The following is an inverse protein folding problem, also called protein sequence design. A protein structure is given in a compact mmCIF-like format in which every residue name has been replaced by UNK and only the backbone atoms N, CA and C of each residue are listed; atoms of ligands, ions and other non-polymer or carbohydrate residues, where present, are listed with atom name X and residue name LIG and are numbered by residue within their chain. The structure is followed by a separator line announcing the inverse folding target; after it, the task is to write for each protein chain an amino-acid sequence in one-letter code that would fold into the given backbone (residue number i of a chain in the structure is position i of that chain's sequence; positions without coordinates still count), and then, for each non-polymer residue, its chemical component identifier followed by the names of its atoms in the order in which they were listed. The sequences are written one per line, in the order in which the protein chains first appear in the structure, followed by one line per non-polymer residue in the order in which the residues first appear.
data_IF_883170306057
#
_entry.id   IF_883170306057
#
_cell.length_a   1.000
_cell.length_b   1.000
_cell.length_c   1.000
_cell.angle_alpha   90.00
_cell.angle_beta   90.00
_cell.angle_gamma   90.00
#
_symmetry.space_group_name_H-M   'P 1'
#
loop_
_entity.id
_entity.type
_entity.pdbx_description
1 polymer ?
#
# COMPACT_ATOMS: atom_id res chain seq x y z
N UNK A 1 -8.46 -4.04 7.85
CA UNK A 1 -10.25 -5.11 7.41
C UNK A 1 -10.25 -5.81 9.13
N UNK A 2 -9.31 -6.42 9.08
CA UNK A 2 -9.64 -7.11 11.17
C UNK A 2 -9.79 -5.68 11.99
N UNK A 3 -10.48 -5.44 12.66
CA UNK A 3 -10.34 -4.69 13.98
C UNK A 3 -11.26 -3.25 12.60
N UNK A 4 -11.43 -3.20 11.46
CA UNK A 4 -12.41 -2.53 11.10
C UNK A 4 -13.74 -2.87 10.62
N UNK A 5 -14.22 -3.80 9.37
CA UNK A 5 -14.96 -3.94 8.96
C UNK A 5 -15.27 -5.52 9.69
N UNK A 6 -14.48 -6.05 10.17
CA UNK A 6 -14.68 -7.89 10.99
C UNK A 6 -14.30 -7.50 12.21
N UNK A 7 -14.81 -8.24 13.19
CA UNK A 7 -14.20 -8.02 14.52
C UNK A 7 -12.65 -8.95 14.56
N UNK A 8 -12.05 -8.67 15.34
CA UNK A 8 -10.01 -8.96 15.35
C UNK A 8 -10.93 -10.72 15.15
N UNK A 9 -9.70 -10.86 14.58
CA UNK A 9 -9.92 -11.93 14.33
C UNK A 9 -10.49 -13.67 13.49
N UNK A 10 -11.88 -12.67 13.15
CA UNK A 10 -13.23 -13.07 12.85
C UNK A 10 -12.71 -13.91 11.61
N UNK A 11 -12.13 -13.62 10.64
CA UNK A 11 -11.87 -13.93 9.27
C UNK A 11 -10.11 -14.05 9.19
N UNK A 12 -9.28 -15.51 9.11
CA UNK A 12 -8.36 -15.51 8.75
C UNK A 12 -7.72 -15.19 7.60
N UNK A 13 -6.28 -14.69 7.43
CA UNK A 13 -5.84 -13.84 6.25
C UNK A 13 -6.10 -14.88 4.82
N UNK A 14 -6.06 -16.03 4.79
CA UNK A 14 -6.42 -17.15 4.01
C UNK A 14 -8.20 -17.13 3.40
N UNK A 15 -8.53 -17.00 4.03
CA UNK A 15 -10.46 -17.14 3.96
C UNK A 15 -10.21 -15.34 3.06
N UNK A 16 -9.66 -14.46 3.80
CA UNK A 16 -10.11 -12.77 3.20
C UNK A 16 -9.48 -13.06 1.84
N UNK A 17 -8.09 -13.55 1.94
CA UNK A 17 -7.46 -13.60 0.10
C UNK A 17 -8.62 -14.44 -0.57
N UNK A 18 -8.95 -15.54 0.16
CA UNK A 18 -9.45 -16.40 -1.69
C UNK A 18 -10.69 -15.90 -2.34
N UNK A 19 -11.24 -15.21 -0.54
CA UNK A 19 -12.80 -14.61 -0.94
C UNK A 19 -12.70 -13.50 -1.86
N UNK A 20 -11.78 -12.57 -1.26
CA UNK A 20 -12.04 -11.25 -1.69
C UNK A 20 -10.53 -10.72 -2.44
N UNK A 21 -9.59 -11.09 -1.93
CA UNK A 21 -8.73 -10.43 -3.16
C UNK A 21 -7.68 -11.02 -4.41
N UNK A 22 -7.20 -12.25 -4.51
CA UNK A 22 -7.49 -13.80 -5.06
C UNK A 22 -8.46 -13.39 -6.91
N UNK A 23 -9.92 -13.55 -6.26
CA UNK A 23 -10.76 -13.74 -7.58
C UNK A 23 -10.62 -12.78 -8.16
N UNK A 24 -10.29 -11.29 -7.84
CA UNK A 24 -10.70 -10.01 -8.59
C UNK A 24 -9.39 -9.89 -9.41
N UNK A 25 -9.51 -10.54 -10.89
CA UNK A 25 -8.39 -10.48 -11.86
C UNK A 25 -8.91 -9.96 -13.00
N UNK A 26 -9.82 -8.62 -12.82
CA UNK A 26 -10.08 -7.38 -13.73
C UNK A 26 -8.45 -7.15 -14.82
N UNK A 27 -8.39 -6.77 -16.06
CA UNK A 27 -7.63 -6.13 -16.90
C UNK A 27 -7.38 -4.84 -16.40
N UNK A 28 -8.10 -3.63 -15.79
CA UNK A 28 -7.84 -2.76 -14.88
C UNK A 28 -8.08 -2.22 -13.29
N UNK A 29 -8.19 -1.04 -13.28
CA UNK A 29 -8.29 -0.72 -11.90
C UNK A 29 -9.78 -1.22 -11.02
N UNK A 30 -10.63 -1.88 -11.50
CA UNK A 30 -11.88 -2.44 -11.86
C UNK A 30 -11.73 -3.97 -10.36
N UNK A 31 -11.09 -3.82 -8.79
CA UNK A 31 -10.97 -4.37 -7.86
C UNK A 31 -9.42 -4.95 -8.13
N UNK A 32 -9.09 -5.15 -9.38
CA UNK A 32 -7.81 -6.09 -9.44
C UNK A 32 -6.60 -5.42 -9.32
N UNK A 33 -6.07 -6.05 -8.06
CA UNK A 33 -4.44 -5.37 -7.88
C UNK A 33 -3.44 -5.81 -8.56
N UNK A 34 -3.49 -6.85 -9.32
CA UNK A 34 -2.26 -6.93 -10.88
C UNK A 34 -3.08 -6.17 -12.30
N UNK A 35 -3.88 -6.41 -12.26
CA UNK A 35 -4.11 -5.29 -13.09
C UNK A 35 -4.37 -3.53 -13.23
N UNK A 36 -4.33 -3.05 -12.09
CA UNK A 36 -3.90 -1.87 -11.30
C UNK A 36 -2.41 -1.49 -11.41
N UNK A 37 -1.50 -2.52 -11.08
CA UNK A 37 0.13 -2.60 -10.81
C UNK A 37 0.48 -2.52 -12.45
N UNK A 38 -0.22 -3.37 -12.99
CA UNK A 38 0.60 -3.34 -14.79
C UNK A 38 0.18 -1.97 -15.33
N UNK A 39 -0.81 -1.93 -15.47
CA UNK A 39 -1.77 -0.32 -15.61
C UNK A 39 -0.91 0.89 -15.45
N UNK A 40 -0.37 0.63 -14.55
CA UNK A 40 0.73 2.15 -13.88
C UNK A 40 1.96 1.80 -14.62
N UNK A 41 2.47 0.34 -14.41
CA UNK A 41 4.13 0.23 -15.28
C UNK A 41 3.82 0.48 -16.29
N UNK A 42 2.98 0.36 -17.34
CA UNK A 42 2.93 0.53 -18.77
C UNK A 42 2.65 2.15 -19.10
N UNK A 43 2.94 2.93 -17.87
CA UNK A 43 2.87 4.59 -18.14
C UNK A 43 4.48 4.84 -17.74
N UNK A 44 5.27 3.99 -17.15
CA UNK A 44 6.67 4.36 -16.54
C UNK A 44 7.40 5.53 -17.53
N UNK A 45 7.21 5.10 -18.79
CA UNK A 45 8.41 5.99 -19.41
C UNK A 45 7.10 7.62 -20.15
N UNK A 46 5.92 7.83 -19.32
CA UNK A 46 5.16 8.77 -19.38
C UNK A 46 5.51 10.10 -18.43
N UNK A 47 5.88 11.02 -19.19
CA UNK A 47 7.04 12.25 -18.38
C UNK A 47 5.74 13.16 -17.11
N UNK A 48 4.79 12.75 -17.38
CA UNK A 48 3.39 13.18 -16.36
C UNK A 48 3.82 11.88 -15.37
N UNK A 49 4.42 11.14 -15.08
CA UNK A 49 3.83 9.84 -14.21
C UNK A 49 5.20 9.33 -13.17
N UNK A 50 5.37 9.90 -11.77
CA UNK A 50 6.47 9.27 -11.31
C UNK A 50 5.93 7.83 -10.58
N UNK A 51 6.63 6.88 -10.59
CA UNK A 51 6.44 5.18 -10.40
C UNK A 51 7.24 5.33 -8.71
N UNK A 52 6.53 5.10 -7.52
CA UNK A 52 7.52 5.26 -6.47
C UNK A 52 6.85 3.52 -5.82
N UNK A 53 8.19 2.93 -4.94
CA UNK A 53 7.84 1.51 -4.46
C UNK A 53 7.49 2.09 -3.08
N UNK A 54 6.63 1.93 -2.50
CA UNK A 54 6.41 1.78 -0.79
C UNK A 54 7.90 1.55 -0.01
N UNK A 55 8.08 0.63 -0.43
CA UNK A 55 9.91 -0.29 0.24
C UNK A 55 11.17 0.71 -0.27
N UNK A 56 11.22 1.32 -1.57
CA UNK A 56 11.98 2.11 -1.75
C UNK A 56 11.92 3.46 -1.04
N UNK A 57 11.08 4.14 -0.72
CA UNK A 57 10.63 5.19 0.27
C UNK A 57 10.91 5.23 1.55
N UNK A 58 10.65 4.09 2.12
CA UNK A 58 11.05 3.32 3.70
C UNK A 58 12.55 3.04 4.08
N UNK A 59 13.42 2.52 2.91
CA UNK A 59 14.44 2.07 2.70
C UNK A 59 15.80 3.84 2.60
N UNK A 60 14.80 4.87 1.99
CA UNK A 60 15.57 5.89 2.31
C UNK A 60 14.29 7.38 1.84
N UNK A 61 13.63 7.86 2.40
CA UNK A 61 12.96 8.80 2.87
C UNK A 61 13.47 10.16 2.23
N UNK A 62 14.48 10.18 2.33
CA UNK A 62 14.96 11.65 1.70
C UNK A 62 15.30 11.65 0.36
N UNK A 63 16.00 10.62 -0.24
CA UNK A 63 16.46 10.26 -1.46
C UNK A 63 14.49 10.67 -2.27
N UNK A 64 13.43 9.70 -1.81
CA UNK A 64 12.00 9.85 -1.97
C UNK A 64 11.33 11.37 -2.43
N UNK A 65 11.80 12.10 -1.67
CA UNK A 65 10.84 13.49 -0.76
C UNK A 65 12.35 14.18 -2.06
N UNK A 66 13.53 14.26 -2.22
CA UNK A 66 14.07 14.78 -3.43
C UNK A 66 13.99 14.21 -4.66
N UNK A 67 13.55 13.19 -4.54
CA UNK A 67 12.60 12.76 -6.48
C UNK A 67 11.56 13.21 -6.85
N UNK A 68 10.44 13.03 -5.46
CA UNK A 68 9.19 13.83 -5.70
C UNK A 68 9.55 15.68 -6.17
N UNK A 69 10.38 15.80 -5.22
CA UNK A 69 10.54 17.47 -5.39
C UNK A 69 10.97 17.72 -7.02
N UNK A 70 12.05 17.13 -7.64
CA UNK A 70 12.80 16.96 -8.59
C UNK A 70 11.33 17.08 -9.72
N UNK A 71 10.43 16.05 -9.60
CA UNK A 71 9.28 15.36 -10.55
C UNK A 71 8.30 16.75 -11.06
N UNK A 72 8.41 17.54 -9.37
CA UNK A 72 7.30 18.17 -9.14
C UNK A 72 7.87 19.59 -9.77
N UNK A 73 9.11 19.73 -9.96
CA UNK A 73 9.79 21.03 -10.55
C UNK A 73 9.97 21.90 -8.68
N UNK A 74 9.73 21.45 -7.69
CA UNK A 74 9.71 22.62 -6.68
C UNK A 74 11.01 22.31 -6.05
N UNK A 75 11.89 23.98 -5.98
CA UNK A 75 13.11 24.03 -4.83
C UNK A 75 12.82 23.51 -3.75
N UNK A 76 13.63 22.75 -3.58
CA UNK A 76 13.80 22.07 -2.11
C UNK A 76 14.62 22.45 -1.16
N UNK A 77 14.48 23.21 -0.67
CA UNK A 77 15.82 23.96 0.52
C UNK A 77 15.56 23.18 1.49
N UNK A 78 16.70 23.04 2.32
CA UNK A 78 16.96 23.17 3.79
C UNK A 78 15.78 22.85 4.70
N UNK A 79 14.80 24.28 5.13
CA UNK A 79 14.19 24.26 5.98
C UNK A 79 12.81 23.52 5.30
N UNK A 80 12.74 22.85 3.95
CA UNK A 80 11.56 22.68 3.64
C UNK A 80 11.53 21.59 3.69
N UNK A 81 12.84 20.94 3.11
CA UNK A 81 13.48 19.60 3.06
C UNK A 81 13.04 19.13 5.09
N UNK A 82 13.82 19.15 5.48
CA UNK A 82 13.66 19.24 7.55
C UNK A 82 12.02 19.06 7.49
N UNK A 83 11.38 20.13 7.05
CA UNK A 83 9.71 19.71 7.34
C UNK A 83 9.02 18.97 6.69
N UNK A 84 9.12 18.31 6.01
CA UNK A 84 8.61 17.49 5.03
C UNK A 84 9.16 15.86 5.53
N UNK A 85 10.22 16.04 5.75
CA UNK A 85 11.09 14.57 6.27
C UNK A 85 10.11 14.15 7.63
N UNK A 86 9.67 15.67 8.46
CA UNK A 86 9.52 15.43 9.67
C UNK A 86 8.26 14.88 9.41
N UNK A 87 7.32 15.65 8.86
CA UNK A 87 5.96 15.20 8.50
C UNK A 87 5.40 14.06 8.34
N UNK A 88 5.97 13.75 7.12
CA UNK A 88 6.02 12.49 6.68
C UNK A 88 6.59 11.11 7.14
N UNK A 89 7.77 11.68 8.35
CA UNK A 89 7.94 10.18 9.23
C UNK A 89 6.83 9.73 10.24
N UNK A 90 6.99 8.61 10.17
CA UNK A 90 6.37 7.04 10.86
C UNK A 90 6.36 7.98 12.18
N UNK A 91 7.04 8.30 13.32
CA UNK A 91 6.84 8.74 14.03
C UNK A 91 5.98 10.17 14.34
N UNK A 92 6.17 10.98 13.61
CA UNK A 92 5.11 12.46 13.20
C UNK A 92 3.47 11.34 13.20
N UNK A 93 3.67 10.67 11.88
CA UNK A 93 2.21 10.32 11.58
C UNK A 93 1.60 9.16 12.87
N UNK A 94 2.63 8.39 13.19
CA UNK A 94 1.66 8.20 14.92
C UNK A 94 1.16 8.96 15.84
N UNK A 95 1.95 9.77 16.18
CA UNK A 95 1.93 11.06 16.75
C UNK A 95 0.37 11.69 16.47
N UNK A 96 -0.06 11.89 15.67
CA UNK A 96 -0.77 12.51 15.16
C UNK A 96 -1.85 11.59 14.39
N UNK A 97 -1.73 10.22 15.03
CA UNK A 97 -3.15 9.57 14.14
C UNK A 97 -4.72 9.49 14.18
N UNK A 98 -5.38 10.52 14.76
CA UNK A 98 -6.05 11.23 14.68
C UNK A 98 -6.41 11.92 13.53
N UNK A 99 -5.38 12.74 12.81
CA UNK A 99 -5.63 13.49 11.50
C UNK A 99 -5.76 12.29 10.44
N UNK A 100 -5.82 11.26 10.80
CA UNK A 100 -5.81 9.83 9.52
C UNK A 100 -7.00 8.88 10.25
N UNK A 101 -7.61 9.31 10.78
CA UNK A 101 -9.43 8.43 10.92
C UNK A 101 -10.34 9.13 10.10
N UNK A 102 -10.94 8.17 10.10
CA UNK A 102 -12.37 8.67 9.89
C UNK A 102 -13.33 8.69 11.17
N UNK A 103 -13.81 9.85 11.77
CA UNK A 103 -14.32 9.93 12.84
C UNK A 103 -15.90 9.96 12.65
N UNK A 104 -15.95 10.65 11.46
CA UNK A 104 -17.24 10.61 11.19
C UNK A 104 -18.37 9.58 10.55
N UNK A 105 -17.42 8.80 10.02
CA UNK A 105 -18.15 6.89 9.47
C UNK A 105 -18.04 6.14 10.58
N UNK A 106 -17.28 6.46 11.74
CA UNK A 106 -17.26 5.90 12.91
C UNK A 106 -18.20 5.89 14.07
N UNK A 107 -18.65 7.64 13.74
CA UNK A 107 -19.73 7.67 14.58
C UNK A 107 -21.00 7.37 13.83
N UNK A 108 -21.40 7.21 12.61
CA UNK A 108 -22.12 7.04 11.77
C UNK A 108 -22.67 5.63 11.41
N UNK A 109 -21.64 4.87 11.55
CA UNK A 109 -21.94 3.17 11.46
C UNK A 109 -21.68 2.88 13.28
N UNK A 110 -21.22 3.22 14.12
CA UNK A 110 -21.24 2.95 15.73
C UNK A 110 -22.89 3.26 16.27
N UNK A 111 -23.64 4.25 15.69
CA UNK A 111 -25.07 4.52 15.79
C UNK A 111 -26.02 2.85 15.66
N UNK A 112 -25.59 2.69 13.92
CA UNK A 112 -26.42 1.35 13.81
C UNK A 112 -26.07 -0.20 14.26
N UNK A 113 -24.68 0.14 15.10
CA UNK A 113 -24.14 -1.25 15.60
C UNK A 113 -23.42 -1.96 14.94
N UNK A 114 -23.01 -1.60 13.83
CA UNK A 114 -22.28 -1.77 12.35
C UNK A 114 -20.62 -1.59 12.65
N UNK A 115 -20.34 -1.17 14.06
CA UNK A 115 -18.92 -0.70 14.60
C UNK A 115 -18.51 -1.30 16.01
N UNK A 116 -17.09 -2.37 15.54
CA UNK A 116 -16.28 -2.82 16.64
C UNK A 116 -16.45 -2.47 18.00
N UNK A 117 -16.89 -2.39 18.98
CA UNK A 117 -16.96 -1.53 20.09
C UNK A 117 -15.31 -1.87 20.62
N UNK A 118 -14.81 -0.63 21.02
CA UNK A 118 -13.89 -0.58 22.10
C UNK A 118 -11.89 -0.52 20.96
N UNK A 119 -12.14 -0.47 19.99
CA UNK A 119 -11.11 -0.13 18.80
C UNK A 119 -10.49 1.19 18.87
N UNK A 120 -9.13 1.63 18.73
CA UNK A 120 -8.99 2.68 18.68
C UNK A 120 -8.52 2.72 16.61
N UNK A 121 -9.29 3.22 15.54
CA UNK A 121 -9.06 2.77 14.34
C UNK A 121 -8.09 3.75 13.89
N UNK A 122 -6.76 4.03 14.06
CA UNK A 122 -5.88 4.30 13.20
C UNK A 122 -5.22 3.91 11.85
N UNK A 123 -5.76 4.28 11.13
CA UNK A 123 -5.47 3.81 9.47
C UNK A 123 -3.42 4.27 9.56
N UNK A 124 -2.98 4.87 10.07
CA UNK A 124 -1.14 4.23 10.11
C UNK A 124 -0.92 3.73 11.16
N UNK A 125 -0.27 2.09 10.93
CA UNK A 125 -0.09 0.93 11.62
C UNK A 125 1.66 1.08 11.40
N UNK A 126 2.34 -0.17 11.72
CA UNK A 126 3.94 -0.12 12.46
C UNK A 126 4.30 0.07 10.75
N UNK A 127 3.94 0.22 9.80
CA UNK A 127 4.93 1.32 8.50
C UNK A 127 6.08 0.74 8.33
N UNK A 128 6.24 -0.98 8.45
CA UNK A 128 7.46 -2.15 8.08
C UNK A 128 6.75 -2.25 7.39
N UNK A 129 8.00 -2.98 6.05
CA UNK A 129 8.14 -4.08 5.21
C UNK A 129 8.74 -5.13 5.23
N UNK A 130 8.09 -6.16 4.85
CA UNK A 130 8.00 -7.21 5.00
C UNK A 130 7.59 -8.28 6.09
N UNK A 131 6.46 -7.76 6.86
CA UNK A 131 5.86 -8.32 7.90
C UNK A 131 4.34 -9.65 7.20
N UNK A 132 4.56 -9.58 6.11
CA UNK A 132 4.16 -10.55 5.27
C UNK A 132 4.92 -11.54 5.34
N UNK A 133 5.83 -11.54 5.31
CA UNK A 133 6.83 -12.90 5.76
C UNK A 133 6.39 -13.64 7.23
N UNK A 134 6.13 -13.60 7.85
CA UNK A 134 5.88 -14.61 9.13
C UNK A 134 3.89 -13.98 8.74
N UNK A 135 3.31 -13.36 8.37
CA UNK A 135 1.98 -12.76 8.36
C UNK A 135 1.24 -14.09 7.25
N UNK A 136 1.73 -14.44 6.31
CA UNK A 136 1.01 -14.76 4.99
C UNK A 136 1.77 -16.37 4.81
N UNK A 137 0.57 -16.87 4.91
CA UNK A 137 1.03 -18.62 4.57
C UNK A 137 1.18 -18.53 3.38
N UNK A 138 2.35 -19.90 3.49
CA UNK A 138 2.91 -20.00 2.19
C UNK A 138 1.93 -20.30 1.02
N UNK A 139 1.93 -21.62 0.61
CA UNK A 139 -0.23 -21.56 -0.24
C UNK A 139 -0.69 -20.34 -0.83
N UNK A 140 -0.71 -19.35 0.02
CA UNK A 140 -1.09 -18.08 -0.67
C UNK A 140 -0.50 -17.09 -1.38
N UNK A 141 1.02 -17.38 -1.01
CA UNK A 141 2.06 -16.70 -1.31
C UNK A 141 2.44 -17.33 -3.09
N UNK A 142 2.02 -18.80 -2.89
CA UNK A 142 2.27 -19.57 -3.87
C UNK A 142 0.71 -19.52 -5.20
N UNK A 143 -0.21 -18.94 -4.41
CA UNK A 143 -1.17 -18.64 -5.51
C UNK A 143 -1.16 -17.29 -5.82
N UNK A 144 -0.97 -16.50 -5.35
CA UNK A 144 -0.53 -14.81 -5.92
C UNK A 144 0.47 -15.14 -6.60
N UNK A 145 1.57 -15.60 -6.58
CA UNK A 145 2.69 -15.82 -7.70
C UNK A 145 2.31 -16.60 -9.16
N UNK A 146 1.00 -17.44 -9.00
CA UNK A 146 0.85 -17.82 -10.11
C UNK A 146 -0.48 -16.67 -10.84
N UNK A 147 -0.87 -16.27 -10.08
CA UNK A 147 -1.70 -14.85 -10.62
C UNK A 147 -0.66 -13.93 -11.63
N UNK A 148 0.46 -13.66 -10.61
CA UNK A 148 1.50 -12.91 -11.15
C UNK A 148 1.89 -13.57 -12.84
N UNK A 149 2.45 -14.64 -12.61
CA UNK A 149 3.05 -15.21 -13.80
C UNK A 149 1.86 -15.58 -15.15
N UNK A 150 0.78 -15.83 -14.44
CA UNK A 150 -0.54 -15.34 -15.73
C UNK A 150 -0.93 -14.19 -16.01
N UNK A 151 -0.61 -12.72 -15.31
CA UNK A 151 -0.97 -11.74 -15.51
C UNK A 151 -0.44 -10.17 -15.69
N UNK A 152 1.04 -10.27 -15.19
CA UNK A 152 1.85 -9.61 -14.77
C UNK A 152 2.99 -9.57 -15.68
N UNK A 153 3.81 -10.47 -15.68
CA UNK A 153 5.34 -11.41 -16.26
C UNK A 153 4.59 -10.93 -18.07
N UNK A 154 3.27 -11.27 -18.53
CA UNK A 154 3.37 -11.68 -19.84
C UNK A 154 3.61 -9.94 -20.57
N UNK A 155 2.71 -8.69 -19.66
CA UNK A 155 2.86 -7.32 -20.34
C UNK A 155 3.72 -6.50 -19.25
N UNK A 156 4.60 -7.06 -18.58
CA UNK A 156 5.83 -6.40 -18.05
C UNK A 156 6.97 -6.88 -18.62
N UNK A 157 7.12 -7.99 -18.79
CA UNK A 157 8.67 -9.21 -19.07
C UNK A 157 9.59 -9.28 -17.60
N UNK A 158 8.63 -8.91 -16.36
CA UNK A 158 8.95 -9.19 -15.55
C UNK A 158 8.81 -10.65 -14.52
N UNK A 159 9.17 -11.47 -13.98
CA UNK A 159 9.08 -12.91 -13.55
C UNK A 159 8.67 -12.78 -12.02
N UNK A 160 9.16 -11.52 -11.35
CA UNK A 160 8.47 -11.14 -9.60
C UNK A 160 8.47 -9.73 -9.87
N UNK A 161 7.98 -9.55 -8.27
CA UNK A 161 7.31 -8.47 -7.82
C UNK A 161 9.10 -7.67 -7.34
N UNK A 162 10.13 -8.21 -6.88
CA UNK A 162 11.55 -8.20 -6.91
C UNK A 162 12.08 -7.81 -7.68
N UNK A 163 11.83 -8.30 -8.68
CA UNK A 163 12.20 -7.83 -10.79
C UNK A 163 11.65 -6.37 -11.03
N UNK A 164 10.87 -6.32 -10.64
CA UNK A 164 9.79 -5.06 -10.83
C UNK A 164 10.14 -3.94 -10.12
N UNK A 165 10.25 -3.93 -8.43
CA UNK A 165 11.37 -3.44 -7.65
C UNK A 165 12.71 -3.00 -8.31
N UNK A 166 13.57 -3.92 -9.09
CA UNK A 166 14.46 -3.68 -9.05
C UNK A 166 14.38 -2.91 -10.26
N UNK A 167 13.77 -2.27 -11.20
CA UNK A 167 13.69 -2.12 -12.63
C UNK A 167 13.45 -0.72 -12.26
N UNK A 168 12.80 -0.64 -11.19
CA UNK A 168 12.50 0.84 -10.70
C UNK A 168 13.74 1.94 -9.90
N UNK A 169 14.63 1.01 -9.48
CA UNK A 169 15.43 1.22 -8.44
C UNK A 169 17.18 1.89 -9.47
#
# INVERSE_FOLDING_TARGET
LNGWHWQAGAISISEFARAHYLPHQGERWDGSYWGHLVSWWEQRHNAQVLLLTYEGMKANLSVAVETIAHFLEIELDEPLRELVLKHSSLEFMLAHQSKFSDPLQQAATAKEGLWPPGETTSKVNKGQVGAHRTELPTEIGAEMDAIWRETVEPRTGLASYQALRAALA
#
